data_IF_747631165473
#
_entry.id   IF_747631165473
#
_cell.length_a   1.000
_cell.length_b   1.000
_cell.length_c   1.000
_cell.angle_alpha   90.00
_cell.angle_beta   90.00
_cell.angle_gamma   90.00
#
_symmetry.space_group_name_H-M   'P 1'
#
loop_
_entity.id
_entity.type
_entity.pdbx_description
1 polymer ?
#
# COMPACT_ATOMS: atom_id res chain seq x y z
N UNK A 1 -1.92 -9.04 -23.16
CA UNK A 1 -2.07 -9.20 -21.74
C UNK A 1 -0.96 -8.37 -20.59
N UNK A 2 -2.46 -8.50 -19.51
CA UNK A 2 -2.35 -7.62 -18.39
C UNK A 2 -1.46 -7.81 -17.43
N UNK A 3 -0.21 -7.30 -16.59
CA UNK A 3 0.56 -7.65 -16.08
C UNK A 3 0.13 -7.20 -13.98
N UNK A 4 -1.68 -7.57 -14.74
CA UNK A 4 -2.63 -7.02 -13.15
C UNK A 4 -3.00 -5.85 -13.02
N UNK A 5 -4.02 -5.65 -12.43
CA UNK A 5 -4.22 -4.15 -12.12
C UNK A 5 -3.91 -3.59 -11.56
N UNK A 6 -3.97 -2.17 -11.63
CA UNK A 6 -3.28 -1.45 -10.40
C UNK A 6 -3.35 -1.26 -8.94
N UNK A 7 -4.45 -2.40 -8.91
CA UNK A 7 -4.90 -2.34 -7.45
C UNK A 7 -3.91 -3.18 -6.97
N UNK A 8 -3.71 -4.28 -7.80
CA UNK A 8 -2.74 -5.66 -7.43
C UNK A 8 -1.17 -4.99 -7.58
N UNK A 9 -0.63 -4.12 -8.27
CA UNK A 9 0.80 -3.47 -8.21
C UNK A 9 0.74 -2.67 -7.21
N UNK A 10 -0.37 -1.83 -6.80
CA UNK A 10 -0.27 -1.03 -5.42
C UNK A 10 0.07 -2.44 -4.41
N UNK A 11 -1.01 -3.26 -3.80
CA UNK A 11 -1.34 -3.68 -2.87
C UNK A 11 0.30 -4.54 -2.85
N UNK A 12 1.10 -4.88 -3.99
CA UNK A 12 2.13 -5.80 -4.07
C UNK A 12 3.37 -5.38 -3.70
N UNK A 13 3.27 -3.38 -4.00
CA UNK A 13 4.62 -2.39 -4.07
C UNK A 13 3.94 -2.57 -2.76
N UNK A 14 3.12 -2.38 -1.73
CA UNK A 14 2.98 -1.92 -0.26
C UNK A 14 3.41 -3.26 0.43
N UNK A 15 3.58 -4.64 0.06
CA UNK A 15 3.99 -5.77 0.44
C UNK A 15 5.33 -5.58 0.74
N UNK A 16 5.89 -5.59 -0.34
CA UNK A 16 7.34 -5.13 -0.70
C UNK A 16 8.24 -4.09 0.44
N UNK A 17 7.22 -3.04 0.51
CA UNK A 17 7.70 -1.84 1.28
C UNK A 17 7.38 -2.49 2.93
N UNK A 18 6.94 -3.00 3.25
CA UNK A 18 6.37 -3.55 4.27
C UNK A 18 8.08 -4.58 4.51
N UNK A 19 7.91 -5.60 3.76
CA UNK A 19 8.70 -6.27 3.93
C UNK A 19 10.38 -6.08 4.03
N UNK A 20 10.73 -4.73 3.81
CA UNK A 20 12.34 -4.11 3.95
C UNK A 20 12.30 -2.59 4.93
N UNK A 21 10.87 -2.74 5.13
CA UNK A 21 10.93 -1.23 6.07
C UNK A 21 9.74 -1.47 6.97
N UNK A 22 9.51 -2.56 7.35
CA UNK A 22 7.77 -2.87 7.96
C UNK A 22 8.66 -2.66 9.44
N UNK A 23 7.55 -1.93 10.58
CA UNK A 23 8.35 -2.49 11.80
C UNK A 23 6.96 -2.70 12.52
N UNK A 24 6.56 -3.90 13.52
CA UNK A 24 5.42 -4.55 13.73
C UNK A 24 4.76 -3.72 14.60
N UNK A 25 3.68 -3.47 14.78
CA UNK A 25 3.16 -2.37 15.64
C UNK A 25 1.52 -3.22 15.91
N UNK A 26 0.69 -2.48 16.81
CA UNK A 26 -0.49 -3.02 17.29
C UNK A 26 -1.46 -3.25 16.09
N UNK A 27 -1.55 -2.33 15.37
CA UNK A 27 -2.36 -2.42 14.11
C UNK A 27 -2.34 -3.43 12.96
N UNK A 28 -0.84 -3.89 13.34
CA UNK A 28 -0.10 -4.49 11.81
C UNK A 28 1.32 -4.32 11.52
N UNK A 29 1.91 -4.33 10.20
CA UNK A 29 2.92 -3.82 10.24
C UNK A 29 3.04 -2.36 9.35
N UNK A 30 3.60 -1.50 10.14
CA UNK A 30 3.95 -0.14 9.63
C UNK A 30 4.88 -0.14 9.03
N UNK A 31 4.64 0.70 7.51
CA UNK A 31 5.59 1.03 6.75
C UNK A 31 6.44 2.11 7.42
N UNK A 32 7.76 1.92 7.98
CA UNK A 32 8.27 2.69 8.85
C UNK A 32 9.39 3.68 7.82
N UNK A 33 9.01 4.51 6.32
CA UNK A 33 8.92 5.23 5.53
C UNK A 33 8.40 6.52 5.28
N UNK A 34 8.96 7.25 5.07
CA UNK A 34 8.25 8.61 5.13
C UNK A 34 7.37 8.82 3.69
N UNK A 35 6.38 7.92 2.88
CA UNK A 35 6.47 7.89 1.44
C UNK A 35 5.27 9.26 1.03
N UNK A 36 5.31 9.91 0.59
CA UNK A 36 4.69 10.50 -0.21
C UNK A 36 3.59 10.31 -1.16
N UNK A 37 2.52 10.39 -1.16
CA UNK A 37 1.63 10.01 -2.51
C UNK A 37 2.63 9.87 -3.97
N UNK A 38 3.02 11.41 -4.27
CA UNK A 38 4.28 11.26 -5.45
C UNK A 38 5.08 10.23 -5.16
N UNK A 39 5.65 10.11 -4.13
CA UNK A 39 7.00 8.87 -4.08
C UNK A 39 6.55 7.80 -4.72
N UNK A 40 5.50 6.79 -4.02
CA UNK A 40 4.66 5.86 -4.52
C UNK A 40 4.30 5.79 -5.90
N UNK A 41 3.73 7.16 -6.21
CA UNK A 41 3.24 6.68 -7.72
C UNK A 41 4.37 6.80 -8.84
N UNK A 42 5.67 7.31 -8.48
CA UNK A 42 6.78 7.49 -8.93
C UNK A 42 7.22 5.92 -9.31
N UNK A 43 7.32 5.74 -7.90
CA UNK A 43 7.75 3.75 -7.74
C UNK A 43 7.29 3.00 -8.27
N UNK A 44 5.80 3.09 -8.29
CA UNK A 44 5.11 1.79 -9.23
C UNK A 44 4.30 2.31 -10.43
N UNK A 45 4.96 3.17 -10.86
CA UNK A 45 4.50 3.92 -12.12
C UNK A 45 3.20 4.15 -13.04
N UNK A 46 2.66 4.46 -11.58
CA UNK A 46 0.69 4.98 -11.82
C UNK A 46 0.85 6.28 -11.55
N UNK A 47 -0.22 6.76 -11.70
CA UNK A 47 -0.46 8.34 -11.76
C UNK A 47 -0.91 8.51 -9.91
N UNK A 48 -0.38 9.37 -9.72
CA UNK A 48 -0.50 10.20 -7.96
C UNK A 48 -1.79 9.95 -7.74
N UNK A 49 -2.87 10.30 -8.72
CA UNK A 49 -4.23 10.45 -8.32
C UNK A 49 -4.43 8.89 -8.19
N UNK A 50 -4.36 8.47 -8.87
CA UNK A 50 -4.39 6.86 -9.10
C UNK A 50 -3.91 5.85 -7.68
N UNK A 51 -2.74 6.59 -7.32
CA UNK A 51 -2.22 5.75 -5.74
C UNK A 51 -3.53 6.51 -4.48
N UNK A 52 -3.99 7.56 -4.83
CA UNK A 52 -4.78 8.29 -3.55
C UNK A 52 -5.96 7.55 -3.71
N UNK A 53 -6.63 7.73 -4.92
CA UNK A 53 -7.90 6.83 -4.92
C UNK A 53 -7.52 5.47 -4.47
N UNK A 54 -6.87 4.87 -4.73
CA UNK A 54 -6.49 3.24 -4.59
C UNK A 54 -6.90 2.72 -3.08
N UNK A 55 -4.96 3.69 -2.65
CA UNK A 55 -5.35 3.47 -1.31
C UNK A 55 -6.22 3.83 -0.39
N UNK A 56 -7.44 4.85 -0.51
CA UNK A 56 -8.38 5.14 0.55
C UNK A 56 -9.33 4.06 -0.05
N UNK A 57 -9.45 3.41 -1.29
CA UNK A 57 -10.46 1.86 -1.03
C UNK A 57 -9.93 0.87 -0.25
N UNK A 58 -8.48 0.66 -0.23
CA UNK A 58 -7.82 -0.38 0.88
C UNK A 58 -8.03 -0.19 1.81
N UNK A 59 -8.12 1.10 2.45
CA UNK A 59 -8.23 1.74 3.55
C UNK A 59 -9.83 1.66 4.32
N UNK A 60 -11.00 1.73 3.08
CA UNK A 60 -12.23 1.24 3.63
C UNK A 60 -12.14 0.23 3.91
N UNK A 61 -11.52 -0.73 3.52
CA UNK A 61 -12.11 -2.33 3.10
C UNK A 61 -10.92 -3.25 4.73
N UNK A 62 -10.28 -2.10 4.98
CA UNK A 62 -10.04 -2.82 6.33
C UNK A 62 -8.48 -2.67 6.51
N UNK A 63 -8.25 -3.21 4.90
CA UNK A 63 -6.49 -3.54 4.78
C UNK A 63 -5.33 -2.88 5.07
N UNK A 64 -5.47 -1.76 5.06
CA UNK A 64 -4.29 -0.77 5.51
C UNK A 64 -5.21 0.20 6.17
N UNK A 65 -3.90 0.98 7.11
CA UNK A 65 -4.62 2.41 7.87
C UNK A 65 -3.29 3.71 7.10
N UNK A 66 -4.21 4.75 7.31
CA UNK A 66 -3.56 5.79 6.60
C UNK A 66 -3.30 7.06 7.87
N UNK A 67 -2.11 7.14 8.21
CA UNK A 67 -1.73 8.50 8.74
C UNK A 67 -0.72 8.98 8.42
N UNK A 68 -1.51 10.62 7.54
CA UNK A 68 -0.43 11.11 7.11
C UNK A 68 0.47 10.87 6.17
N UNK A 69 1.58 10.31 6.15
CA UNK A 69 2.45 9.52 5.21
C UNK A 69 2.13 8.38 5.31
N UNK A 70 2.20 7.92 6.87
CA UNK A 70 2.42 6.79 6.86
C UNK A 70 1.43 5.77 6.62
N UNK A 71 1.72 4.17 6.29
CA UNK A 71 0.64 3.22 6.04
C UNK A 71 0.92 2.44 6.81
N UNK A 72 0.00 1.67 7.85
CA UNK A 72 0.35 0.34 8.38
C UNK A 72 -0.55 -0.61 7.38
N UNK A 73 0.06 -1.79 7.69
CA UNK A 73 -0.89 -2.98 6.69
C UNK A 73 -1.06 -3.75 7.62
N UNK A 74 -2.72 -3.39 7.98
CA UNK A 74 -3.40 -4.10 8.93
C UNK A 74 -3.59 -5.59 8.56
N UNK A 75 -3.95 -5.63 6.88
CA UNK A 75 -4.42 -7.49 6.95
C UNK A 75 -3.42 -8.02 5.20
N UNK A 76 -2.57 -8.98 5.91
CA UNK A 76 -0.91 -8.80 5.41
C UNK A 76 -1.99 -10.19 4.15
N UNK A 77 -2.64 -10.51 4.77
CA UNK A 77 -3.19 -11.83 3.91
C UNK A 77 -4.08 -11.28 2.71
N UNK A 78 -5.27 -10.85 3.08
CA UNK A 78 -6.11 -9.74 2.37
C UNK A 78 -5.29 -9.46 1.10
N UNK A 79 -4.20 -8.27 1.59
CA UNK A 79 -3.01 -7.59 0.60
C UNK A 79 -2.64 -8.77 -0.24
N UNK A 80 -1.80 -10.18 -0.05
CA UNK A 80 -1.62 -11.08 -0.54
C UNK A 80 -2.56 -11.72 -1.57
N UNK A 81 -3.89 -11.75 -1.44
CA UNK A 81 -4.77 -12.38 -1.98
C UNK A 81 -5.94 -10.96 -3.08
N UNK A 82 -5.05 -9.94 -3.00
CA UNK A 82 -5.84 -8.87 -4.12
C UNK A 82 -5.38 -9.46 -5.68
N UNK A 83 -6.07 -9.30 -6.46
CA UNK A 83 -6.44 -9.39 -7.83
C UNK A 83 -7.34 -8.32 -8.37
#
# INVERSE_FOLDING_TARGET
MTNGSVKERLAKGLLDLGKHYGVRCEEGLLIDLPLSRQDLAELLGISRQTVCQELQKLARRGLIGLDGRRITLTDLEALRGLR
#
